data_IF_285077125561
#
_entry.id   IF_285077125561
#
_cell.length_a   1.000
_cell.length_b   1.000
_cell.length_c   1.000
_cell.angle_alpha   90.00
_cell.angle_beta   90.00
_cell.angle_gamma   90.00
#
_symmetry.space_group_name_H-M   'P 1'
#
loop_
_entity.id
_entity.type
_entity.pdbx_description
1 polymer ?
#
# COMPACT_ATOMS: atom_id res chain seq x y z
N UNK A 1 -15.61 -8.20 -12.55
CA UNK A 1 -16.50 -7.63 -12.77
C UNK A 1 -16.58 -6.64 -11.64
N UNK A 2 -15.78 -5.48 -12.69
CA UNK A 2 -14.89 -4.32 -11.77
C UNK A 2 -15.98 -3.22 -11.78
N UNK A 3 -15.89 -3.08 -10.79
CA UNK A 3 -16.34 -1.73 -10.46
C UNK A 3 -16.66 -0.06 -11.02
N UNK A 4 -17.73 -0.22 -12.22
CA UNK A 4 -17.90 1.18 -12.71
C UNK A 4 -17.96 2.15 -10.98
N UNK A 5 -17.39 2.99 -10.83
CA UNK A 5 -16.88 3.52 -9.97
C UNK A 5 -17.39 5.11 -11.14
N UNK A 6 -18.86 6.07 -10.55
CA UNK A 6 -19.36 6.43 -11.35
C UNK A 6 -17.97 8.21 -11.09
N UNK A 7 -17.09 8.32 -11.29
CA UNK A 7 -15.57 8.92 -11.19
C UNK A 7 -16.73 10.22 -12.18
N UNK A 8 -17.22 11.45 -10.95
CA UNK A 8 -17.72 12.81 -11.39
C UNK A 8 -16.28 13.42 -11.35
N UNK A 9 -16.30 14.14 -12.36
CA UNK A 9 -15.02 15.01 -13.09
C UNK A 9 -13.51 14.31 -13.24
N UNK A 10 -13.57 13.60 -14.03
CA UNK A 10 -12.43 12.87 -14.72
C UNK A 10 -12.02 13.76 -15.40
N UNK A 11 -10.39 14.28 -15.11
CA UNK A 11 -9.39 15.03 -15.78
C UNK A 11 -8.45 14.66 -16.44
N UNK A 12 -8.29 14.51 -17.82
CA UNK A 12 -6.78 13.90 -18.25
C UNK A 12 -5.90 15.11 -18.05
N UNK A 13 -4.39 14.55 -16.93
CA UNK A 13 -3.74 15.64 -17.50
C UNK A 13 -2.56 15.44 -18.42
N UNK A 14 -1.95 14.32 -18.82
CA UNK A 14 -1.14 13.73 -20.10
C UNK A 14 -1.53 12.40 -19.95
N UNK A 15 -0.77 11.67 -20.74
CA UNK A 15 -0.77 10.01 -20.92
C UNK A 15 -0.34 9.14 -20.02
N UNK A 16 -1.12 8.80 -19.27
CA UNK A 16 -1.32 7.97 -18.58
C UNK A 16 -1.59 8.38 -17.21
N UNK A 17 -1.80 9.88 -17.23
CA UNK A 17 -2.39 10.18 -15.75
C UNK A 17 -3.98 10.75 -15.97
N UNK A 18 -4.42 10.46 -14.78
CA UNK A 18 -6.06 11.38 -14.49
C UNK A 18 -6.14 11.83 -13.28
N UNK A 19 -6.96 12.66 -13.04
CA UNK A 19 -7.11 13.07 -11.81
C UNK A 19 -8.83 13.27 -11.96
N UNK A 20 -9.04 12.58 -11.02
CA UNK A 20 -10.42 12.45 -10.63
C UNK A 20 -11.22 12.94 -9.07
N UNK A 21 -12.20 13.06 -8.96
CA UNK A 21 -13.20 13.31 -7.68
C UNK A 21 -14.15 12.29 -7.04
N UNK A 22 -14.06 11.36 -5.73
CA UNK A 22 -14.74 10.17 -5.49
C UNK A 22 -16.09 10.88 -5.38
N UNK A 23 -17.61 10.48 -5.12
CA UNK A 23 -18.60 11.21 -4.97
C UNK A 23 -19.02 11.50 -3.59
N UNK A 24 -18.18 11.16 -2.94
CA UNK A 24 -18.05 11.47 -1.66
C UNK A 24 -17.13 11.85 -0.70
N UNK A 25 -15.72 12.42 -1.49
CA UNK A 25 -14.96 12.83 -1.07
C UNK A 25 -14.30 14.66 -1.94
N UNK A 26 -14.21 15.33 -1.22
CA UNK A 26 -13.31 16.80 -1.96
C UNK A 26 -12.52 16.82 -2.37
N UNK A 27 -11.40 15.39 -1.48
CA UNK A 27 -9.95 15.28 -2.48
C UNK A 27 -9.82 14.73 -3.34
N UNK A 28 -9.10 15.18 -4.24
CA UNK A 28 -8.41 15.09 -5.87
C UNK A 28 -7.33 13.98 -5.50
N UNK A 29 -7.86 12.59 -6.56
CA UNK A 29 -7.21 11.39 -6.76
C UNK A 29 -6.61 11.10 -8.20
N UNK A 30 -5.62 10.61 -7.97
CA UNK A 30 -5.05 10.37 -9.34
C UNK A 30 -5.04 9.26 -9.89
N UNK A 31 -4.89 8.50 -11.02
CA UNK A 31 -4.38 7.28 -11.93
C UNK A 31 -3.84 7.26 -12.69
N UNK A 32 -2.98 6.71 -12.51
CA UNK A 32 -1.20 6.39 -12.71
C UNK A 32 -1.71 5.57 -13.99
N UNK A 33 -0.92 4.81 -15.11
CA UNK A 33 -0.66 4.19 -16.00
C UNK A 33 0.71 3.84 -15.26
N UNK A 34 1.51 2.48 -15.26
CA UNK A 34 2.48 1.62 -15.09
C UNK A 34 2.67 1.11 -16.82
N UNK A 35 4.23 1.26 -16.28
CA UNK A 35 4.67 0.68 -17.73
C UNK A 35 4.54 -1.12 -17.75
N UNK A 36 3.55 -1.81 -17.38
CA UNK A 36 2.96 -2.95 -17.28
C UNK A 36 1.81 -3.01 -17.62
N UNK A 37 1.21 -1.45 -18.49
CA UNK A 37 -0.27 -1.08 -18.70
C UNK A 37 -1.14 -1.37 -17.48
N UNK A 38 -0.65 -1.58 -15.96
CA UNK A 38 -1.58 -1.49 -14.90
C UNK A 38 -2.01 0.11 -14.60
N UNK A 39 -3.18 -0.16 -14.08
CA UNK A 39 -3.53 1.18 -13.50
C UNK A 39 -2.83 0.95 -11.71
N UNK A 40 -2.56 2.13 -11.10
CA UNK A 40 -2.75 2.24 -9.92
C UNK A 40 -3.00 3.83 -9.69
N UNK A 41 -4.10 3.69 -8.38
CA UNK A 41 -4.71 4.62 -7.89
C UNK A 41 -4.22 5.07 -7.16
N UNK A 42 -4.11 6.76 -6.34
CA UNK A 42 -3.89 7.56 -5.40
C UNK A 42 -4.36 8.23 -5.01
N UNK A 43 -4.18 8.73 -3.72
CA UNK A 43 -5.41 10.36 -3.43
C UNK A 43 -3.95 11.47 -3.49
N UNK A 44 -4.53 12.41 -3.59
CA UNK A 44 -3.46 13.80 -3.96
C UNK A 44 -3.21 13.88 -2.22
N UNK A 45 -4.31 14.16 -1.65
CA UNK A 45 -4.19 14.06 -0.16
C UNK A 45 -5.40 15.57 -0.11
N UNK A 46 -5.30 16.24 -1.25
CA UNK A 46 -5.55 18.13 -1.32
C UNK A 46 -6.92 18.04 -2.32
N UNK A 47 -8.05 19.33 -1.84
CA UNK A 47 -8.87 19.23 -2.65
C UNK A 47 -8.80 20.50 -3.55
N UNK A 48 -7.58 21.38 -3.72
CA UNK A 48 -7.05 21.95 -4.34
C UNK A 48 -6.60 21.55 -6.00
N UNK A 49 -6.97 22.01 -7.53
CA UNK A 49 -6.78 21.02 -8.19
C UNK A 49 -4.98 21.02 -8.77
N UNK A 50 -4.35 22.32 -8.56
CA UNK A 50 -3.35 22.59 -9.16
C UNK A 50 -1.95 21.71 -7.55
N UNK A 51 -2.39 21.97 -6.70
CA UNK A 51 -1.89 20.88 -6.04
C UNK A 51 -1.77 19.55 -6.20
N UNK A 52 -3.12 19.58 -6.36
CA UNK A 52 -3.30 17.47 -6.52
C UNK A 52 -2.45 17.41 -7.93
N UNK A 53 -2.38 18.24 -9.18
CA UNK A 53 -1.72 18.36 -10.64
C UNK A 53 0.20 17.65 -9.99
N UNK A 54 0.53 18.93 -9.06
CA UNK A 54 1.74 18.88 -8.75
C UNK A 54 2.15 17.51 -8.09
N UNK A 55 0.75 17.11 -7.13
CA UNK A 55 1.41 15.65 -6.78
C UNK A 55 1.49 14.48 -7.99
N UNK A 56 0.29 14.95 -8.34
CA UNK A 56 0.11 13.82 -9.15
C UNK A 56 1.16 13.43 -10.19
N UNK A 57 1.75 14.59 -10.65
CA UNK A 57 3.09 14.78 -11.58
C UNK A 57 4.15 14.18 -11.02
N UNK A 58 4.56 14.53 -9.84
CA UNK A 58 5.82 14.14 -8.59
C UNK A 58 5.39 12.16 -8.62
N UNK A 59 4.56 11.87 -8.49
CA UNK A 59 4.37 10.56 -7.72
C UNK A 59 4.62 9.67 -9.34
N UNK A 60 3.74 10.59 -11.03
CA UNK A 60 3.96 9.61 -11.95
C UNK A 60 5.34 9.66 -12.44
N UNK A 61 6.00 10.58 -12.67
CA UNK A 61 8.03 10.98 -12.39
C UNK A 61 8.52 10.15 -11.47
N UNK A 62 7.95 9.68 -10.35
CA UNK A 62 8.94 8.41 -9.21
C UNK A 62 8.82 7.38 -9.49
N UNK A 63 7.43 7.14 -9.86
CA UNK A 63 6.99 5.86 -10.79
C UNK A 63 7.71 5.00 -12.05
N UNK A 64 7.84 5.75 -12.73
CA UNK A 64 8.71 5.54 -13.80
C UNK A 64 10.02 5.65 -13.58
N UNK A 65 10.90 6.22 -13.07
CA UNK A 65 12.33 6.03 -12.30
C UNK A 65 12.19 4.78 -11.52
N UNK A 66 11.54 4.76 -10.97
CA UNK A 66 11.35 3.04 -9.96
C UNK A 66 11.62 2.00 -10.80
N UNK A 67 10.62 1.95 -12.27
CA UNK A 67 10.43 1.03 -12.82
C UNK A 67 11.75 1.06 -13.78
N UNK A 68 12.11 1.76 -14.22
CA UNK A 68 13.43 1.88 -15.16
C UNK A 68 14.61 1.16 -14.71
N UNK A 69 14.65 1.39 -12.85
CA UNK A 69 15.78 1.27 -12.47
C UNK A 69 15.65 -0.07 -11.51
N UNK A 70 14.56 -1.07 -11.75
CA UNK A 70 13.94 -2.37 -11.78
C UNK A 70 13.48 -2.04 -10.19
N UNK A 71 13.54 -1.41 -9.46
CA UNK A 71 12.74 -0.96 -8.28
C UNK A 71 11.47 -1.45 -8.09
N UNK A 72 10.89 -1.55 -6.65
CA UNK A 72 9.13 -1.49 -6.38
C UNK A 72 8.96 -0.23 -6.29
N UNK A 73 7.93 -0.07 -7.79
CA UNK A 73 7.06 1.09 -8.14
C UNK A 73 5.86 1.26 -7.01
N UNK A 74 5.48 0.80 -6.23
CA UNK A 74 4.38 0.48 -5.42
C UNK A 74 4.81 0.04 -3.90
N UNK A 75 5.05 0.18 -3.11
CA UNK A 75 4.98 -0.60 -2.11
C UNK A 75 3.97 -0.55 -1.10
N UNK A 76 3.15 -1.65 -0.19
CA UNK A 76 2.75 -1.90 0.57
C UNK A 76 3.00 -1.74 1.82
N UNK A 77 2.06 -1.51 2.31
CA UNK A 77 2.41 -0.67 3.99
C UNK A 77 2.63 -2.62 4.27
N UNK A 78 3.55 -2.81 5.76
CA UNK A 78 3.62 -3.93 6.31
C UNK A 78 2.49 -4.28 6.91
N UNK A 79 1.57 -3.81 7.38
CA UNK A 79 0.21 -4.30 7.82
C UNK A 79 -1.00 -4.36 7.10
N UNK A 80 -0.42 -4.56 5.89
CA UNK A 80 -1.59 -4.40 5.19
C UNK A 80 -1.33 -6.28 4.35
N UNK A 81 0.02 -6.71 3.72
CA UNK A 81 0.87 -7.65 3.49
C UNK A 81 -0.05 -8.89 4.96
N UNK A 82 0.43 -8.01 6.44
CA UNK A 82 0.92 -9.03 7.57
C UNK A 82 -0.92 -9.54 7.71
N UNK A 83 -1.83 -8.54 7.23
CA UNK A 83 -3.04 -8.72 7.47
C UNK A 83 -3.83 -9.99 6.28
N UNK A 84 -3.37 -10.06 5.34
CA UNK A 84 -3.33 -10.94 4.32
C UNK A 84 -2.89 -12.31 4.34
N UNK A 85 -1.32 -12.22 5.02
CA UNK A 85 -0.57 -13.03 5.22
C UNK A 85 -1.48 -14.48 6.48
N UNK A 86 -2.21 -13.25 7.44
CA UNK A 86 -3.00 -13.64 8.73
C UNK A 86 -4.44 -14.44 7.88
N UNK A 87 -5.17 -13.70 6.77
CA UNK A 87 -5.68 -14.44 6.41
C UNK A 87 -5.99 -15.62 5.54
N UNK A 88 -4.18 -15.57 5.13
CA UNK A 88 -4.13 -17.31 4.61
C UNK A 88 -4.31 -18.18 5.49
N UNK A 89 -3.37 -17.71 6.28
CA UNK A 89 -3.37 -18.34 7.65
C UNK A 89 -4.26 -19.29 8.22
N UNK A 90 -5.52 -17.79 8.50
CA UNK A 90 -6.84 -18.68 8.51
C UNK A 90 -7.37 -19.61 7.72
N UNK A 91 -7.48 -19.32 6.62
CA UNK A 91 -8.04 -20.36 5.45
C UNK A 91 -7.53 -21.56 5.57
N UNK A 92 -6.34 -21.88 5.78
CA UNK A 92 -4.86 -23.44 5.76
C UNK A 92 -5.93 -23.69 7.15
N UNK A 93 -6.12 -23.03 8.10
CA UNK A 93 -6.82 -23.78 9.29
C UNK A 93 -7.90 -24.48 8.92
N UNK A 94 -8.77 -23.55 8.31
CA UNK A 94 -10.56 -23.87 8.02
C UNK A 94 -9.87 -25.44 7.15
N UNK A 95 -9.47 -25.29 5.75
CA UNK A 95 -9.56 -25.95 5.06
C UNK A 95 -8.83 -27.34 5.58
N UNK A 96 -8.57 -27.72 6.96
CA UNK A 96 -7.98 -29.02 7.73
C UNK A 96 -6.35 -29.01 7.47
N UNK A 97 -5.73 -28.34 6.54
CA UNK A 97 -4.34 -28.70 6.30
C UNK A 97 -3.13 -27.75 6.98
N UNK A 98 -4.15 -26.68 7.60
CA UNK A 98 -3.16 -25.98 8.31
C UNK A 98 -2.54 -26.51 9.61
N UNK A 99 -1.44 -25.65 9.60
CA UNK A 99 -0.51 -26.52 10.66
C UNK A 99 -1.08 -25.70 11.94
N UNK A 100 -0.98 -26.24 13.87
CA UNK A 100 -0.66 -26.35 14.85
C UNK A 100 0.08 -24.88 14.80
N UNK A 101 1.19 -24.57 14.54
CA UNK A 101 2.00 -23.33 14.77
C UNK A 101 1.64 -22.22 14.00
N UNK A 102 0.12 -22.40 12.56
CA UNK A 102 -0.22 -21.02 12.12
C UNK A 102 -0.88 -20.28 13.62
N UNK A 103 -1.15 -20.96 14.49
CA UNK A 103 -1.97 -19.51 15.40
C UNK A 103 -0.52 -19.22 16.32
N UNK A 104 0.62 -19.78 16.27
CA UNK A 104 1.93 -19.16 17.11
C UNK A 104 2.38 -17.83 15.84
N UNK A 105 2.64 -18.36 14.52
CA UNK A 105 2.76 -17.01 13.58
C UNK A 105 1.61 -16.03 13.82
N UNK A 106 0.61 -16.42 13.94
CA UNK A 106 -0.33 -14.99 13.79
C UNK A 106 0.06 -14.32 15.32
N UNK A 107 -0.12 -15.28 16.55
CA UNK A 107 0.35 -14.52 17.78
C UNK A 107 1.29 -13.74 17.09
N UNK A 108 2.85 -13.95 17.04
CA UNK A 108 3.93 -13.29 16.45
C UNK A 108 3.45 -11.85 15.76
N UNK A 109 2.77 -12.04 14.97
CA UNK A 109 2.49 -11.28 14.26
C UNK A 109 1.58 -10.03 14.30
N UNK A 110 0.70 -10.12 14.98
CA UNK A 110 -0.36 -9.33 15.84
C UNK A 110 0.45 -8.82 17.01
N UNK A 111 1.35 -9.44 18.21
CA UNK A 111 1.71 -9.11 19.17
C UNK A 111 3.01 -8.10 18.87
N UNK A 112 3.86 -8.31 17.86
CA UNK A 112 5.07 -8.07 18.03
C UNK A 112 5.40 -7.27 16.42
N UNK A 113 4.96 -7.58 15.28
CA UNK A 113 5.61 -7.02 14.27
C UNK A 113 4.61 -6.20 14.04
N UNK A 114 3.28 -6.12 13.63
CA UNK A 114 2.53 -4.95 13.30
C UNK A 114 2.76 -3.94 14.37
N UNK A 115 2.76 -3.69 15.22
CA UNK A 115 3.20 -2.62 16.33
C UNK A 115 3.91 -1.98 15.64
N UNK A 116 5.60 -2.54 15.42
CA UNK A 116 6.53 -2.28 15.44
C UNK A 116 6.60 -1.56 14.08
N UNK A 117 6.32 -2.81 13.04
CA UNK A 117 7.06 -2.35 11.36
C UNK A 117 5.36 -2.18 10.61
N UNK A 118 4.54 -1.70 11.18
CA UNK A 118 2.97 -2.09 10.85
C UNK A 118 3.01 -0.57 10.00
N UNK A 119 3.31 0.51 9.74
CA UNK A 119 3.26 1.78 9.68
C UNK A 119 4.10 1.67 8.51
N UNK A 120 5.61 1.13 8.04
CA UNK A 120 6.22 0.90 7.40
C UNK A 120 5.49 0.20 6.08
N UNK A 121 6.04 0.77 4.73
CA UNK A 121 6.19 0.80 3.50
C UNK A 121 7.39 -0.89 3.75
N UNK A 122 6.66 -1.42 2.98
CA UNK A 122 7.65 -2.41 3.11
C UNK A 122 8.93 -2.66 2.91
N UNK A 123 9.59 -2.19 1.67
CA UNK A 123 11.16 -1.67 1.24
C UNK A 123 11.68 -0.15 1.85
N UNK A 124 11.00 -0.22 2.57
CA UNK A 124 11.61 0.85 3.88
C UNK A 124 11.94 0.32 4.77
N UNK A 125 11.71 -1.04 5.28
CA UNK A 125 12.30 -1.46 6.43
C UNK A 125 13.57 -1.70 5.95
N UNK A 126 14.58 -1.21 6.94
CA UNK A 126 15.99 -1.09 6.86
C UNK A 126 16.14 -1.35 8.17
N UNK A 127 17.47 -1.60 8.52
CA UNK A 127 18.40 -2.04 9.66
C UNK A 127 17.41 -1.36 11.31
N UNK A 128 17.58 0.32 10.80
CA UNK A 128 16.79 1.03 11.96
C UNK A 128 15.80 0.52 12.52
N UNK A 129 15.10 -0.11 11.15
CA UNK A 129 13.44 -0.46 11.89
C UNK A 129 13.14 -1.50 12.34
N UNK A 130 14.20 -2.50 12.31
CA UNK A 130 14.94 -3.66 12.98
C UNK A 130 15.30 -3.49 14.08
N UNK A 131 16.13 -3.06 14.63
CA UNK A 131 16.86 -2.09 16.07
C UNK A 131 15.23 -1.87 16.70
N UNK A 132 14.87 -0.96 16.05
CA UNK A 132 13.59 -0.52 16.44
C UNK A 132 12.51 -1.84 17.04
N UNK A 133 12.40 -2.58 16.35
CA UNK A 133 11.68 -4.29 16.59
C UNK A 133 12.03 -4.84 17.55
N UNK A 134 13.23 -4.69 17.62
CA UNK A 134 14.38 -5.62 18.88
C UNK A 134 14.01 -4.72 20.08
N UNK A 135 13.81 -3.73 20.30
CA UNK A 135 13.84 -2.62 21.39
C UNK A 135 12.63 -2.65 21.66
N UNK A 136 11.31 -2.58 21.02
CA UNK A 136 9.99 -3.07 21.22
C UNK A 136 9.53 -4.08 21.71
N UNK A 137 10.55 -5.28 21.24
CA UNK A 137 10.56 -7.12 22.15
C UNK A 137 10.43 -7.32 22.67
N UNK A 138 12.48 -6.58 23.31
CA UNK A 138 12.92 -6.35 24.72
C UNK A 138 12.32 -6.03 25.61
N UNK A 139 10.85 -5.04 25.39
CA UNK A 139 10.42 -4.37 26.30
C UNK A 139 9.08 -5.07 26.89
N UNK A 140 8.57 -6.09 26.02
CA UNK A 140 7.71 -6.79 26.46
C UNK A 140 7.78 -8.36 26.76
N UNK A 141 8.71 -8.44 26.75
CA UNK A 141 9.12 -9.59 27.72
C UNK A 141 9.37 -9.40 29.13
#
# INVERSE_FOLDING_TARGET
MDSHTNDLNQRQLNEGLFLYKRARSTRWQARIRRTSNEWFAMSCGTSDFEQAKKVALERQRQLQQAQSSGLVDVSRRFVDVAKLTISHLDAEVQAGVGKVVNRDYKQVINRYLIPALGKYQIQQIDHKALLALDAYRTKLL
#
